data_IF_942168860259
#
_entry.id   IF_942168860259
#
_cell.length_a   1.000
_cell.length_b   1.000
_cell.length_c   1.000
_cell.angle_alpha   90.00
_cell.angle_beta   90.00
_cell.angle_gamma   90.00
#
_symmetry.space_group_name_H-M   'P 1'
#
loop_
_entity.id
_entity.type
_entity.pdbx_description
1 polymer ?
#
# COMPACT_ATOMS: atom_id res chain seq x y z
N UNK A 1 36.31 -10.55 -23.19
CA UNK A 1 35.41 -11.52 -23.57
C UNK A 1 35.20 -12.74 -22.05
N UNK A 2 34.60 -12.82 -21.55
CA UNK A 2 33.94 -13.63 -20.84
C UNK A 2 32.56 -13.70 -20.06
N UNK A 3 31.59 -14.18 -21.15
CA UNK A 3 30.12 -13.92 -21.01
C UNK A 3 29.89 -15.33 -19.81
N UNK A 4 29.60 -15.01 -18.82
CA UNK A 4 28.74 -15.77 -17.94
C UNK A 4 27.51 -14.85 -17.14
N UNK A 5 26.38 -14.34 -17.91
CA UNK A 5 25.49 -15.62 -18.11
C UNK A 5 24.88 -15.72 -16.46
N UNK A 6 24.49 -14.78 -15.54
CA UNK A 6 24.18 -14.88 -14.42
C UNK A 6 22.77 -15.30 -14.49
N UNK A 7 21.55 -16.01 -14.98
CA UNK A 7 20.46 -16.39 -14.44
C UNK A 7 20.16 -15.95 -13.18
N UNK A 8 19.00 -14.67 -13.14
CA UNK A 8 18.08 -14.01 -12.19
C UNK A 8 17.83 -14.98 -11.38
N UNK A 9 18.71 -14.74 -10.40
CA UNK A 9 19.02 -15.31 -9.33
C UNK A 9 18.18 -14.58 -7.97
N UNK A 10 17.16 -15.29 -7.11
CA UNK A 10 16.69 -14.92 -5.89
C UNK A 10 17.46 -13.55 -4.95
N UNK A 11 16.85 -12.55 -4.36
CA UNK A 11 17.43 -11.51 -3.52
C UNK A 11 18.36 -12.16 -2.71
N UNK A 12 19.35 -12.17 -2.31
CA UNK A 12 20.27 -12.45 -1.19
C UNK A 12 20.38 -11.22 -0.15
N UNK A 13 19.88 -11.77 1.20
CA UNK A 13 19.45 -10.94 2.28
C UNK A 13 20.99 -10.40 2.81
N UNK A 14 22.03 -11.09 2.54
CA UNK A 14 23.16 -10.99 3.17
C UNK A 14 24.39 -10.03 2.20
N UNK A 15 23.45 -9.72 0.71
CA UNK A 15 24.21 -8.86 -0.07
C UNK A 15 23.78 -7.91 -0.16
N UNK A 16 22.75 -6.93 0.90
CA UNK A 16 22.22 -5.67 1.13
C UNK A 16 22.87 -4.61 0.18
N UNK A 17 24.00 -4.47 -0.10
CA UNK A 17 24.75 -3.35 -0.39
C UNK A 17 24.72 -3.68 -2.08
N UNK A 18 24.38 -4.68 -2.39
CA UNK A 18 23.95 -5.08 -4.38
C UNK A 18 22.56 -4.18 -4.75
N UNK A 19 21.66 -3.98 -3.52
CA UNK A 19 20.23 -3.54 -3.62
C UNK A 19 20.03 -2.01 -2.86
N UNK A 20 19.35 -1.29 -3.95
CA UNK A 20 19.19 -0.15 -3.47
C UNK A 20 17.28 0.01 -3.68
N UNK A 21 16.59 0.70 -2.69
CA UNK A 21 15.24 0.50 -2.89
C UNK A 21 14.99 2.32 -3.59
N UNK A 22 14.59 2.46 -4.68
CA UNK A 22 14.11 3.30 -5.36
C UNK A 22 12.48 3.39 -5.31
N UNK A 23 12.25 4.33 -4.59
CA UNK A 23 10.85 5.04 -4.48
C UNK A 23 10.33 6.42 -5.40
N UNK A 24 9.94 6.13 -6.52
CA UNK A 24 9.05 7.02 -6.84
C UNK A 24 7.37 7.23 -7.06
N UNK A 25 6.89 8.13 -7.52
CA UNK A 25 5.72 8.48 -7.21
C UNK A 25 4.98 9.46 -8.14
N UNK A 26 3.59 9.29 -8.88
CA UNK A 26 2.96 9.67 -9.88
C UNK A 26 1.75 9.59 -10.50
N UNK A 27 1.07 10.40 -11.25
CA UNK A 27 -0.25 10.82 -11.24
C UNK A 27 -0.92 9.31 -11.60
N UNK A 28 -0.25 8.97 -12.40
CA UNK A 28 -0.86 7.53 -13.20
C UNK A 28 0.12 5.88 -13.16
N UNK A 29 -0.33 5.15 -13.70
CA UNK A 29 0.32 3.96 -13.52
C UNK A 29 1.79 3.76 -14.66
N UNK A 30 1.64 4.89 -15.50
CA UNK A 30 2.97 5.19 -16.42
C UNK A 30 4.55 5.75 -15.44
N UNK A 31 5.65 4.89 -15.12
CA UNK A 31 6.47 4.80 -14.53
C UNK A 31 7.09 5.95 -14.77
N UNK A 32 7.27 6.53 -16.18
CA UNK A 32 7.84 7.48 -16.79
C UNK A 32 6.81 9.12 -16.59
N UNK A 33 5.46 9.49 -15.72
CA UNK A 33 5.00 10.34 -15.39
C UNK A 33 5.49 10.33 -14.01
N UNK A 34 6.22 9.51 -13.21
CA UNK A 34 6.76 9.57 -12.15
C UNK A 34 7.57 10.37 -11.82
N UNK A 35 7.92 10.88 -10.58
CA UNK A 35 9.46 11.42 -9.96
C UNK A 35 9.86 10.66 -8.69
N UNK A 36 11.33 10.87 -8.50
CA UNK A 36 11.77 10.34 -6.86
C UNK A 36 11.08 11.15 -6.23
N UNK A 37 10.95 10.10 -5.13
CA UNK A 37 10.31 10.38 -4.01
C UNK A 37 11.85 10.63 -2.66
N UNK A 38 11.48 12.16 -1.90
CA UNK A 38 11.99 12.16 -1.09
C UNK A 38 11.75 11.85 0.64
N UNK A 39 12.58 10.28 0.56
CA UNK A 39 11.71 9.54 1.66
C UNK A 39 12.53 9.98 2.58
N UNK A 40 12.15 9.92 4.14
CA UNK A 40 12.49 10.50 5.05
C UNK A 40 12.41 11.72 5.44
N UNK A 41 12.52 12.08 4.17
CA UNK A 41 12.44 14.22 3.93
C UNK A 41 11.52 14.91 4.55
N UNK A 42 11.02 16.00 5.48
CA UNK A 42 10.29 16.38 5.15
C UNK A 42 9.47 17.32 4.02
N UNK A 43 9.80 16.96 3.31
CA UNK A 43 9.32 17.77 1.74
C UNK A 43 8.78 16.85 1.30
N UNK A 44 7.46 17.56 0.88
CA UNK A 44 6.00 16.51 0.13
C UNK A 44 6.43 16.44 -0.86
N UNK A 45 6.47 14.97 -1.50
CA UNK A 45 5.76 15.04 -2.89
C UNK A 45 4.38 15.29 -3.69
N UNK A 46 4.51 15.96 -4.48
CA UNK A 46 2.89 16.53 -4.85
C UNK A 46 2.75 15.94 -5.96
N UNK A 47 1.84 14.91 -6.18
CA UNK A 47 1.04 14.71 -7.49
C UNK A 47 -0.31 15.49 -7.97
N UNK A 48 -0.51 15.81 -9.23
CA UNK A 48 -1.72 16.66 -8.95
C UNK A 48 -2.39 15.45 -10.60
N UNK A 49 -3.46 15.18 -10.80
CA UNK A 49 -4.08 14.62 -12.01
C UNK A 49 -6.00 15.44 -12.03
N UNK A 50 -6.84 15.15 -12.73
CA UNK A 50 -7.88 15.68 -12.86
C UNK A 50 -9.02 15.05 -11.43
N UNK A 51 -8.64 14.33 -10.71
CA UNK A 51 -9.25 13.74 -9.31
C UNK A 51 -8.89 14.21 -8.57
N UNK A 52 -7.51 14.53 -8.51
CA UNK A 52 -7.20 15.54 -7.22
C UNK A 52 -5.87 15.74 -7.14
N UNK A 53 -5.42 16.85 -6.16
CA UNK A 53 -4.39 17.00 -5.91
C UNK A 53 -3.32 16.13 -4.49
N UNK A 54 -2.43 15.74 -4.61
CA UNK A 54 -2.26 15.03 -3.60
C UNK A 54 -0.51 15.34 -3.03
N UNK A 55 -0.48 15.27 -1.89
CA UNK A 55 0.97 15.47 -0.98
C UNK A 55 1.40 14.49 -0.50
N UNK A 56 2.34 13.41 -0.72
CA UNK A 56 2.92 12.39 -0.19
C UNK A 56 3.97 12.55 0.68
N UNK A 57 4.19 11.69 1.48
CA UNK A 57 5.31 11.52 2.67
C UNK A 57 5.52 9.91 2.57
N UNK A 58 6.50 9.75 2.07
CA UNK A 58 7.13 8.20 2.32
C UNK A 58 8.45 8.23 3.17
N UNK A 59 8.04 7.15 4.43
CA UNK A 59 8.80 7.20 5.22
C UNK A 59 9.38 5.34 5.41
N UNK A 60 10.22 5.51 5.53
CA UNK A 60 11.20 3.75 5.66
C UNK A 60 12.16 3.78 6.72
N UNK A 61 11.93 3.06 7.88
CA UNK A 61 13.38 2.81 8.94
C UNK A 61 14.12 2.13 8.14
N UNK A 62 15.43 2.32 8.95
CA UNK A 62 16.45 1.70 8.17
C UNK A 62 16.88 2.08 7.23
N UNK A 63 16.64 3.22 6.08
CA UNK A 63 16.13 2.95 4.45
C UNK A 63 17.87 3.08 3.95
N UNK A 64 17.88 2.40 2.86
CA UNK A 64 18.43 1.92 2.03
C UNK A 64 18.43 1.96 0.51
N UNK A 65 18.37 3.33 -0.14
CA UNK A 65 17.78 3.23 -1.33
C UNK A 65 18.70 4.75 -2.08
N UNK A 66 17.83 5.13 -3.29
CA UNK A 66 17.47 6.49 -3.80
C UNK A 66 16.86 7.51 -3.09
N UNK A 67 17.23 8.48 -3.19
CA UNK A 67 18.38 9.26 -2.98
C UNK A 67 19.82 8.91 -2.22
N UNK A 68 20.95 8.38 -2.67
CA UNK A 68 21.88 7.78 -1.26
C UNK A 68 21.89 8.56 -0.80
N UNK A 69 22.00 10.29 -0.28
CA UNK A 69 21.78 10.90 0.57
C UNK A 69 20.65 11.18 1.44
N UNK A 70 19.81 10.15 1.65
CA UNK A 70 18.46 10.32 1.63
C UNK A 70 18.57 9.78 3.08
N UNK A 71 18.08 10.43 4.20
CA UNK A 71 18.30 10.06 5.60
C UNK A 71 17.55 8.39 5.62
N UNK A 72 18.55 8.12 6.75
CA UNK A 72 18.33 6.40 7.08
C UNK A 72 17.00 6.43 7.91
N UNK A 73 16.81 7.25 8.39
CA UNK A 73 15.50 7.36 9.80
C UNK A 73 14.87 8.91 9.87
N UNK A 74 13.84 8.89 10.01
CA UNK A 74 13.18 10.39 10.37
C UNK A 74 12.62 10.26 11.73
N UNK A 75 12.26 11.46 12.18
CA UNK A 75 11.78 11.83 13.52
C UNK A 75 10.42 10.99 13.58
N UNK A 76 9.37 10.75 12.55
CA UNK A 76 8.27 10.01 12.38
C UNK A 76 8.31 8.34 13.26
N UNK A 77 9.64 7.68 13.02
CA UNK A 77 9.93 6.71 14.22
C UNK A 77 10.01 6.87 15.58
N UNK A 78 10.25 7.77 16.21
CA UNK A 78 10.69 8.62 17.09
C UNK A 78 9.16 8.54 17.56
N UNK A 79 7.91 8.69 17.20
CA UNK A 79 6.94 9.66 17.46
C UNK A 79 6.15 8.10 18.37
N UNK A 80 5.58 8.30 19.51
CA UNK A 80 4.49 7.55 20.71
C UNK A 80 3.69 6.51 19.80
N UNK A 81 3.16 6.97 18.72
CA UNK A 81 2.11 6.22 18.15
C UNK A 81 3.06 5.56 17.17
N UNK A 82 4.52 5.07 16.64
CA UNK A 82 5.02 4.89 15.40
C UNK A 82 6.15 4.31 15.68
N UNK A 83 6.83 4.17 16.96
CA UNK A 83 7.75 3.11 17.25
C UNK A 83 8.03 2.49 16.84
N UNK A 84 7.51 1.28 16.70
CA UNK A 84 6.82 0.05 16.57
C UNK A 84 7.32 0.08 14.71
N UNK A 85 6.59 1.05 14.29
CA UNK A 85 6.85 0.90 12.49
C UNK A 85 7.82 0.91 12.15
N UNK A 86 7.96 0.38 10.68
CA UNK A 86 9.16 -0.15 9.31
C UNK A 86 8.56 1.10 8.75
N UNK A 87 7.47 1.28 7.96
CA UNK A 87 7.31 2.25 6.62
C UNK A 87 5.88 3.37 6.94
N UNK A 88 5.76 4.25 6.56
CA UNK A 88 4.85 5.13 6.31
C UNK A 88 4.75 5.12 4.74
N UNK A 89 3.20 5.06 4.32
CA UNK A 89 2.93 6.10 3.54
C UNK A 89 1.69 7.13 3.69
N UNK A 90 2.29 8.46 3.88
CA UNK A 90 1.23 9.62 4.74
C UNK A 90 0.82 10.08 3.33
N UNK A 91 -0.37 10.68 3.30
CA UNK A 91 -0.50 11.34 2.23
C UNK A 91 -1.28 12.30 2.61
N UNK A 92 -1.67 13.83 1.74
CA UNK A 92 -3.04 14.51 2.33
C UNK A 92 -3.23 14.92 0.35
N UNK A 93 -4.67 15.07 0.72
CA UNK A 93 -5.16 15.13 -0.97
C UNK A 93 -6.80 16.17 -0.73
N UNK A 94 -6.82 16.77 -2.08
CA UNK A 94 -7.95 18.00 -2.17
C UNK A 94 -8.79 17.24 -3.65
N UNK A 95 -9.82 16.89 -3.37
CA UNK A 95 -10.32 16.27 -4.08
C UNK A 95 -11.06 18.06 -5.29
N UNK A 96 -10.65 17.11 -6.28
CA UNK A 96 -11.46 18.55 -7.50
C UNK A 96 -12.42 17.72 -7.56
N UNK A 97 -13.10 17.07 -7.51
CA UNK A 97 -14.97 16.89 -7.32
C UNK A 97 -15.34 15.86 -5.92
N UNK A 98 -16.56 15.97 -6.06
CA UNK A 98 -17.09 15.33 -4.85
C UNK A 98 -17.00 13.30 -4.75
N UNK A 99 -16.29 12.66 -3.73
CA UNK A 99 -15.95 11.21 -3.89
C UNK A 99 -16.86 10.29 -3.02
N UNK A 100 -17.97 9.50 -3.55
CA UNK A 100 -18.41 8.50 -2.74
C UNK A 100 -16.95 7.83 -1.69
N UNK A 101 -17.93 7.66 -0.36
CA UNK A 101 -16.39 7.23 0.30
C UNK A 101 -16.63 5.69 -0.27
N UNK A 102 -17.69 4.94 -0.92
CA UNK A 102 -17.69 3.59 -1.60
C UNK A 102 -16.74 3.76 -2.99
N UNK A 103 -15.88 4.86 -2.90
CA UNK A 103 -15.62 4.96 -4.39
C UNK A 103 -14.05 4.55 -4.25
N UNK A 104 -13.37 5.53 -3.09
CA UNK A 104 -11.79 5.33 -3.18
C UNK A 104 -11.84 4.18 -2.69
N UNK A 105 -10.78 3.25 -3.25
CA UNK A 105 -10.02 2.25 -2.88
C UNK A 105 -8.37 2.62 -2.78
N UNK A 106 -7.82 1.76 -1.84
CA UNK A 106 -6.58 1.49 -1.99
C UNK A 106 -5.71 0.86 -1.40
N UNK A 107 -4.20 0.51 -2.33
CA UNK A 107 -3.81 -0.75 -1.46
C UNK A 107 -2.77 -0.93 -2.63
N UNK A 108 -2.51 -2.44 -2.52
CA UNK A 108 -1.11 -2.90 -3.33
C UNK A 108 -1.78 -3.68 -4.70
N UNK A 109 -1.41 -3.31 -5.65
CA UNK A 109 -0.93 -4.47 -7.03
C UNK A 109 0.32 -4.67 -8.06
N UNK A 110 -0.10 -5.31 -8.81
CA UNK A 110 1.16 -5.69 -9.93
C UNK A 110 0.71 -5.63 -11.13
N UNK A 111 1.35 -5.34 -12.47
CA UNK A 111 0.91 -4.83 -13.43
C UNK A 111 1.29 -6.56 -14.44
N UNK A 112 1.49 -7.28 -13.70
CA UNK A 112 1.64 -8.62 -14.25
C UNK A 112 1.85 -9.64 -12.84
N UNK A 113 1.39 -10.96 -13.84
CA UNK A 113 1.09 -12.00 -12.82
C UNK A 113 2.36 -12.67 -11.66
N UNK A 114 2.14 -12.79 -10.38
CA UNK A 114 3.15 -13.11 -9.59
C UNK A 114 2.66 -14.90 -9.05
N UNK A 115 1.55 -15.00 -9.76
CA UNK A 115 1.04 -17.00 -9.33
C UNK A 115 1.90 -17.92 -9.31
N UNK A 116 3.15 -17.45 -9.87
CA UNK A 116 4.73 -18.76 -9.95
C UNK A 116 5.49 -18.62 -8.57
N UNK A 117 5.29 -16.98 -8.15
CA UNK A 117 6.65 -16.91 -6.84
C UNK A 117 5.46 -17.07 -5.51
N UNK A 118 4.08 -16.95 -5.32
CA UNK A 118 3.53 -17.17 -4.33
C UNK A 118 3.80 -18.33 -3.16
N UNK A 119 4.22 -17.68 -2.33
CA UNK A 119 4.47 -18.84 -1.12
C UNK A 119 3.08 -19.70 -0.98
N UNK A 120 3.74 -21.14 -0.50
CA UNK A 120 2.83 -22.04 -0.69
C UNK A 120 1.54 -21.38 0.66
N UNK A 121 0.32 -21.80 0.68
CA UNK A 121 -0.75 -21.40 1.88
C UNK A 121 -1.44 -19.50 1.47
N UNK A 122 -0.58 -19.11 0.34
CA UNK A 122 -1.26 -18.06 0.42
C UNK A 122 -2.86 -17.92 -0.05
N UNK A 123 -3.59 -18.54 -0.38
CA UNK A 123 -4.80 -18.74 -0.79
C UNK A 123 -5.75 -18.80 0.89
N UNK A 124 -4.90 -19.69 1.70
CA UNK A 124 -5.33 -19.62 3.02
C UNK A 124 -5.65 -18.16 3.81
N UNK A 125 -4.33 -17.81 3.36
CA UNK A 125 -3.69 -16.40 3.77
C UNK A 125 -4.86 -15.14 3.38
N UNK A 126 -5.22 -15.14 2.29
CA UNK A 126 -6.20 -14.35 1.59
C UNK A 126 -7.13 -13.91 2.65
N UNK A 127 -7.48 -15.52 2.64
CA UNK A 127 -8.68 -16.16 3.36
C UNK A 127 -8.79 -15.57 4.81
N UNK A 128 -7.95 -15.65 5.86
CA UNK A 128 -7.78 -15.20 6.73
C UNK A 128 -7.97 -13.58 6.77
N UNK A 129 -6.71 -12.59 6.04
CA UNK A 129 -6.42 -11.55 5.85
C UNK A 129 -8.28 -10.83 5.67
N UNK A 130 -9.21 -11.47 4.68
CA UNK A 130 -10.17 -10.70 4.18
C UNK A 130 -11.46 -11.22 4.44
N UNK A 131 -11.26 -12.10 6.06
CA UNK A 131 -12.60 -12.47 6.95
C UNK A 131 -12.34 -11.98 8.10
N UNK A 132 -11.05 -12.63 8.79
CA UNK A 132 -10.71 -12.50 10.53
C UNK A 132 -10.19 -11.08 10.49
N UNK A 133 -9.05 -10.59 9.64
CA UNK A 133 -8.36 -9.43 10.25
C UNK A 133 -9.01 -8.50 9.49
N UNK A 134 -9.51 -8.04 8.67
CA UNK A 134 -10.46 -7.04 8.23
C UNK A 134 -11.24 -7.38 7.06
N UNK A 135 -12.60 -7.79 7.06
CA UNK A 135 -13.64 -8.30 6.02
C UNK A 135 -13.57 -7.34 5.06
N UNK A 136 -13.12 -6.10 5.31
CA UNK A 136 -13.61 -4.62 4.31
C UNK A 136 -12.16 -4.93 2.76
N UNK A 137 -11.51 -5.82 3.29
CA UNK A 137 -10.44 -6.40 2.08
C UNK A 137 -11.18 -7.07 1.31
N UNK A 138 -10.42 -6.79 -0.21
CA UNK A 138 -10.49 -7.77 -1.09
C UNK A 138 -9.26 -8.10 -2.17
N UNK A 139 -9.01 -9.47 -2.40
CA UNK A 139 -7.78 -9.59 -3.26
C UNK A 139 -7.60 -10.48 -4.10
N UNK A 140 -7.17 -10.90 -4.72
CA UNK A 140 -6.64 -11.96 -5.84
C UNK A 140 -5.19 -11.69 -6.15
N UNK A 141 -4.73 -12.91 -5.96
CA UNK A 141 -2.91 -12.62 -5.83
C UNK A 141 -3.05 -13.63 -6.93
N UNK A 142 -3.77 -14.96 -7.65
CA UNK A 142 -3.46 -15.51 -8.60
C UNK A 142 -3.91 -14.66 -9.59
N UNK A 143 -4.64 -13.53 -9.90
CA UNK A 143 -5.18 -13.54 -11.15
C UNK A 143 -3.97 -12.37 -12.19
N UNK A 144 -3.63 -12.09 -13.31
CA UNK A 144 -3.06 -11.84 -14.43
C UNK A 144 -2.23 -10.46 -13.55
N UNK A 145 -3.07 -9.71 -12.87
CA UNK A 145 -3.09 -8.27 -12.36
C UNK A 145 -3.46 -8.50 -10.89
N UNK A 146 -2.43 -9.14 -9.71
CA UNK A 146 -2.57 -9.13 -8.82
C UNK A 146 -2.84 -7.83 -7.98
N UNK A 147 -4.09 -7.99 -6.91
CA UNK A 147 -4.09 -6.81 -6.34
C UNK A 147 -4.61 -7.79 -4.98
N UNK A 148 -4.34 -6.26 -3.93
CA UNK A 148 -4.90 -6.50 -2.62
C UNK A 148 -5.43 -4.87 -2.35
N UNK A 149 -7.00 -4.71 -2.27
CA UNK A 149 -7.35 -3.32 -2.02
C UNK A 149 -8.16 -3.18 -0.77
N UNK A 150 -8.46 -2.30 -0.34
CA UNK A 150 -9.80 -1.87 0.28
C UNK A 150 -10.32 -0.67 0.24
N UNK A 151 -11.46 -0.37 0.56
CA UNK A 151 -11.98 0.83 0.64
C UNK A 151 -11.25 1.97 1.86
N UNK A 152 -10.44 3.07 0.72
CA UNK A 152 -9.59 3.95 1.71
C UNK A 152 -9.98 4.62 2.87
N UNK A 153 -11.90 4.58 3.51
CA UNK A 153 -12.02 5.04 5.30
C UNK A 153 -12.13 3.73 5.88
N UNK A 154 -12.04 2.79 5.81
CA UNK A 154 -11.92 1.17 6.63
C UNK A 154 -10.19 0.61 6.46
N UNK A 155 -9.78 1.08 5.65
CA UNK A 155 -7.90 0.26 4.97
C UNK A 155 -7.23 1.55 5.89
N UNK A 156 -7.21 2.49 5.42
CA UNK A 156 -6.21 4.03 5.81
C UNK A 156 -5.93 3.56 7.53
N UNK A 157 -4.85 3.46 8.14
CA UNK A 157 -4.70 3.76 9.84
C UNK A 157 -5.33 5.00 10.25
N UNK A 158 -5.16 6.04 9.85
CA UNK A 158 -5.14 6.81 10.45
C UNK A 158 -6.10 8.03 9.79
N UNK A 159 -7.03 9.06 9.68
CA UNK A 159 -7.96 10.04 8.81
C UNK A 159 -7.87 10.85 9.89
N UNK A 160 -7.46 12.18 8.94
CA UNK A 160 -7.62 13.66 9.38
C UNK A 160 -8.61 14.46 8.61
N UNK A 161 -9.60 14.75 8.50
CA UNK A 161 -10.21 15.72 8.26
C UNK A 161 -10.34 17.27 8.10
N UNK A 162 -9.62 17.78 7.08
CA UNK A 162 -9.60 18.96 7.33
C UNK A 162 -10.46 20.07 6.83
N UNK A 163 -10.07 21.29 6.66
CA UNK A 163 -10.80 22.40 6.08
C UNK A 163 -11.06 22.60 4.69
N UNK A 164 -11.99 23.49 4.02
CA UNK A 164 -11.99 23.59 2.51
C UNK A 164 -10.85 24.53 2.50
N UNK A 165 -10.27 24.39 0.80
CA UNK A 165 -9.48 25.10 0.73
C UNK A 165 -9.54 26.83 0.75
N UNK A 166 -11.38 27.04 0.73
CA UNK A 166 -11.62 28.66 1.30
C UNK A 166 -11.40 28.90 2.50
N UNK A 167 -11.74 28.21 3.08
CA UNK A 167 -11.31 27.95 4.67
C UNK A 167 -10.10 28.59 5.32
N UNK A 168 -9.18 27.93 4.55
CA UNK A 168 -8.02 28.17 5.08
C UNK A 168 -6.86 27.29 3.50
N UNK A 169 -5.77 27.91 3.51
CA UNK A 169 -4.95 27.15 2.35
C UNK A 169 -4.76 26.52 2.58
N UNK A 170 -4.16 25.35 1.32
CA UNK A 170 -3.68 23.87 1.75
C UNK A 170 -2.08 23.78 2.06
N UNK A 171 -1.34 24.78 2.18
CA UNK A 171 -0.08 25.07 2.53
C UNK A 171 -0.24 25.37 4.22
N UNK A 172 -0.97 26.34 4.34
CA UNK A 172 -1.45 26.60 6.05
C UNK A 172 -1.70 25.18 6.42
N UNK A 173 -2.86 24.56 6.44
CA UNK A 173 -3.14 23.15 7.03
C UNK A 173 -1.92 22.45 6.88
N UNK A 174 -1.09 22.52 5.64
CA UNK A 174 0.08 21.26 5.44
C UNK A 174 1.09 21.94 6.79
N UNK A 175 1.18 22.91 7.02
CA UNK A 175 2.84 23.98 7.59
C UNK A 175 1.75 23.38 9.23
N UNK A 176 0.36 23.57 9.38
CA UNK A 176 -0.18 23.02 11.06
C UNK A 176 0.46 22.08 11.17
N UNK A 177 -0.10 20.72 10.07
CA UNK A 177 0.25 19.52 10.57
C UNK A 177 1.82 19.14 10.94
N UNK A 178 2.56 19.73 10.65
CA UNK A 178 4.14 20.33 10.58
C UNK A 178 4.45 20.35 12.18
N UNK A 179 3.85 21.50 12.49
CA UNK A 179 4.44 22.53 13.29
C UNK A 179 3.75 21.39 14.09
N UNK A 180 2.30 20.54 14.53
CA UNK A 180 1.89 20.40 16.07
C UNK A 180 2.56 18.89 16.27
N UNK A 181 2.86 18.25 14.86
CA UNK A 181 3.62 16.64 14.92
C UNK A 181 4.52 16.25 13.60
N UNK A 182 5.04 17.02 13.74
CA UNK A 182 6.23 16.46 12.88
C UNK A 182 5.98 15.95 11.26
N UNK A 183 4.65 16.70 11.06
CA UNK A 183 3.80 15.51 10.12
C UNK A 183 3.11 14.45 10.21
N UNK A 184 3.04 13.86 11.11
CA UNK A 184 1.76 13.01 11.89
C UNK A 184 0.66 13.08 11.94
N UNK A 185 0.05 12.18 11.20
CA UNK A 185 -1.17 12.52 10.59
C UNK A 185 -2.19 11.61 12.07
N UNK A 186 -2.44 12.01 12.93
CA UNK A 186 -3.64 11.41 14.14
C UNK A 186 -4.97 11.42 13.32
N UNK A 187 -5.84 10.51 14.31
CA UNK A 187 -6.82 10.47 14.14
C UNK A 187 -7.99 11.51 14.56
N UNK A 188 -8.59 12.04 13.56
CA UNK A 188 -9.36 13.34 13.79
C UNK A 188 -10.10 14.52 12.94
N UNK A 189 -9.82 15.85 12.93
CA UNK A 189 -10.36 16.66 12.27
C UNK A 189 -9.79 18.12 12.79
N UNK A 190 -9.81 19.21 12.15
CA UNK A 190 -9.43 20.19 12.42
C UNK A 190 -10.66 21.10 11.36
N UNK A 191 -10.77 22.44 11.81
CA UNK A 191 -11.58 23.69 10.93
C UNK A 191 -12.64 22.72 10.64
N UNK A 192 -13.56 23.02 9.74
CA UNK A 192 -14.62 22.58 9.87
C UNK A 192 -14.90 21.08 9.58
N UNK A 193 -13.82 20.92 8.75
CA UNK A 193 -13.95 18.74 9.17
C UNK A 193 -14.58 18.48 10.62
N UNK A 194 -14.41 19.07 11.98
CA UNK A 194 -14.74 18.58 13.05
C UNK A 194 -16.72 18.36 12.47
N UNK A 195 -17.16 19.08 11.93
CA UNK A 195 -18.59 19.28 11.63
C UNK A 195 -19.21 18.31 10.97
N UNK A 196 -18.31 18.05 9.62
CA UNK A 196 -18.31 16.74 8.76
C UNK A 196 -18.17 15.46 9.83
N UNK A 197 -17.23 15.41 10.65
CA UNK A 197 -17.21 14.00 11.33
C UNK A 197 -18.63 14.00 12.31
N UNK A 198 -18.63 15.05 13.16
CA UNK A 198 -19.35 15.21 14.00
C UNK A 198 -21.00 14.96 13.55
N UNK A 199 -21.61 15.08 12.01
CA UNK A 199 -22.36 14.89 11.42
C UNK A 199 -22.85 13.80 11.23
N UNK A 200 -21.85 12.82 10.94
CA UNK A 200 -21.75 11.32 10.27
C UNK A 200 -21.63 10.62 11.23
N UNK A 201 -21.64 10.92 13.13
CA UNK A 201 -21.50 10.04 14.11
C UNK A 201 -19.82 9.42 13.94
N UNK A 202 -18.92 9.71 13.28
CA UNK A 202 -17.47 9.20 12.95
C UNK A 202 -16.95 8.81 14.38
N UNK A 203 -16.34 7.57 14.63
CA UNK A 203 -15.63 7.48 15.88
C UNK A 203 -14.55 8.67 15.80
N UNK A 204 -14.05 8.67 17.24
CA UNK A 204 -12.79 9.48 17.54
C UNK A 204 -11.62 8.63 17.69
N UNK A 205 -11.74 7.53 18.22
CA UNK A 205 -10.55 6.15 17.71
C UNK A 205 -10.62 5.71 16.37
N UNK A 206 -9.49 5.84 15.72
CA UNK A 206 -8.84 5.17 14.54
C UNK A 206 -9.30 3.65 14.27
N UNK A 207 -9.43 2.67 14.99
CA UNK A 207 -9.92 1.35 15.12
C UNK A 207 -11.45 1.21 14.92
N UNK A 208 -12.04 2.15 15.99
CA UNK A 208 -13.44 2.34 15.67
C UNK A 208 -14.02 2.90 14.71
N UNK A 209 -13.28 3.93 13.84
CA UNK A 209 -13.58 4.67 13.26
C UNK A 209 -13.46 3.43 11.32
N UNK A 210 -12.27 2.71 11.55
CA UNK A 210 -12.15 1.76 10.66
C UNK A 210 -13.53 0.80 10.82
N UNK A 211 -13.36 0.08 11.34
CA UNK A 211 -14.82 -0.98 11.54
C UNK A 211 -16.08 0.03 11.54
N UNK A 212 -16.50 0.90 11.70
CA UNK A 212 -17.44 1.93 11.22
C UNK A 212 -17.57 2.15 10.23
N UNK A 213 -16.42 2.08 9.01
CA UNK A 213 -16.73 2.23 7.60
C UNK A 213 -16.79 0.96 7.25
N UNK A 214 -16.79 -0.19 7.89
CA UNK A 214 -17.40 -2.22 7.15
C UNK A 214 -18.74 -1.72 6.89
N UNK A 215 -19.15 -0.90 7.01
CA UNK A 215 -20.54 -1.13 6.93
C UNK A 215 -20.87 0.24 5.93
N UNK A 216 -21.22 -0.41 4.61
CA UNK A 216 -21.36 -0.53 3.56
C UNK A 216 -22.35 0.87 3.45
N UNK A 217 -23.60 0.85 4.48
CA UNK A 217 -24.31 2.11 4.61
C UNK A 217 -23.60 3.82 5.53
N UNK A 218 -22.59 3.55 5.69
CA UNK A 218 -22.12 4.26 6.49
C UNK A 218 -20.77 4.64 5.45
N UNK A 219 -20.48 4.24 4.52
CA UNK A 219 -19.76 4.47 3.46
C UNK A 219 -20.11 5.12 2.27
N UNK A 220 -21.36 4.41 2.04
CA UNK A 220 -22.18 5.05 0.90
C UNK A 220 -22.39 6.82 1.78
N UNK A 221 -22.99 7.23 2.74
CA UNK A 221 -23.17 8.43 3.10
C UNK A 221 -21.58 9.25 3.08
N UNK A 222 -20.89 8.82 3.20
CA UNK A 222 -19.72 10.10 3.69
C UNK A 222 -19.60 10.09 1.95
N UNK A 223 -18.89 11.29 1.69
CA UNK A 223 -18.72 11.65 0.51
C UNK A 223 -17.31 12.79 0.87
N UNK A 224 -16.25 12.43 -0.08
CA UNK A 224 -14.80 13.28 0.28
C UNK A 224 -15.52 14.71 -0.49
N UNK A 225 -15.71 15.84 -0.29
CA UNK A 225 -15.65 16.74 -0.54
C UNK A 225 -14.96 17.52 -1.76
N UNK A 226 -15.10 18.31 -3.01
CA UNK A 226 -14.47 19.01 -3.35
C UNK A 226 -13.74 20.20 -2.39
N UNK A 227 -12.95 20.60 -2.87
CA UNK A 227 -11.81 21.66 -2.22
C UNK A 227 -11.79 21.61 -0.93
N UNK A 228 -11.53 20.35 -0.18
CA UNK A 228 -11.72 20.01 1.44
C UNK A 228 -9.94 19.02 1.16
N UNK A 229 -9.47 19.38 2.32
CA UNK A 229 -8.12 18.88 2.74
C UNK A 229 -8.37 17.69 3.59
N UNK A 230 -8.17 15.96 2.51
CA UNK A 230 -7.92 14.96 3.73
C UNK A 230 -6.83 14.68 4.16
N UNK A 231 -6.04 14.33 5.39
CA UNK A 231 -5.07 13.38 5.61
C UNK A 231 -5.18 12.19 6.17
N UNK A 232 -4.23 11.26 5.74
CA UNK A 232 -4.19 9.77 5.86
C UNK A 232 -2.84 9.42 5.94
N UNK A 233 -2.99 8.23 7.01
CA UNK A 233 -1.68 7.96 6.83
C UNK A 233 -1.99 6.06 7.51
N UNK A 234 -1.01 4.84 6.21
CA UNK A 234 -0.90 3.89 5.81
C UNK A 234 0.56 3.26 6.56
N UNK A 235 0.84 2.85 7.87
CA UNK A 235 1.95 2.82 8.32
C UNK A 235 1.59 1.08 8.89
N UNK A 236 2.82 0.12 9.31
CA UNK A 236 2.74 -1.24 9.85
C UNK A 236 4.11 -1.25 10.49
N UNK A 237 3.86 -2.37 11.42
CA UNK A 237 5.50 -2.83 11.73
C UNK A 237 6.10 -3.57 10.77
N UNK A 238 5.42 -4.56 10.02
CA UNK A 238 5.81 -5.60 9.25
C UNK A 238 6.75 -5.91 8.37
N UNK A 239 6.62 -4.60 7.06
CA UNK A 239 7.06 -4.43 6.33
C UNK A 239 8.43 -4.17 6.80
N UNK A 240 9.64 -4.98 6.35
CA UNK A 240 11.21 -4.81 6.91
C UNK A 240 11.59 -5.02 5.29
N UNK A 241 11.85 -3.72 4.46
CA UNK A 241 12.39 -2.96 3.07
C UNK A 241 13.49 -3.21 3.53
N UNK A 242 14.66 -3.03 4.43
CA UNK A 242 15.85 -2.74 4.99
C UNK A 242 16.22 -4.91 5.26
N UNK A 243 15.82 -5.20 5.18
CA UNK A 243 16.32 -6.63 5.27
C UNK A 243 15.49 -7.92 4.65
N UNK A 244 14.68 -7.47 3.48
CA UNK A 244 13.44 -8.41 2.92
C UNK A 244 13.22 -9.14 3.80
N UNK A 245 12.32 -8.54 4.99
CA UNK A 245 11.80 -9.52 5.84
C UNK A 245 10.44 -9.10 5.83
N UNK A 246 9.28 -10.17 6.21
CA UNK A 246 8.36 -9.79 7.35
C UNK A 246 8.24 -10.47 8.54
N UNK A 247 8.21 -9.06 9.44
CA UNK A 247 8.18 -9.34 10.86
C UNK A 247 6.86 -9.48 11.37
N UNK A 248 6.84 -10.46 12.41
CA UNK A 248 5.47 -10.88 12.86
C UNK A 248 5.76 -10.92 14.54
N UNK A 249 4.90 -11.14 15.25
CA UNK A 249 4.71 -10.93 16.76
C UNK A 249 5.57 -12.41 16.82
N UNK A 250 6.87 -12.48 17.31
CA UNK A 250 7.83 -13.34 17.81
C UNK A 250 8.91 -14.03 16.64
N UNK A 251 8.22 -13.72 15.45
CA UNK A 251 9.75 -13.99 14.81
C UNK A 251 9.50 -12.87 13.38
N UNK A 252 10.60 -13.69 12.66
CA UNK A 252 10.94 -12.70 11.29
C UNK A 252 11.31 -13.49 10.30
N UNK A 253 10.60 -13.57 8.67
CA UNK A 253 10.37 -14.22 8.10
C UNK A 253 10.88 -13.58 6.74
N UNK A 254 12.69 -13.70 6.04
CA UNK A 254 12.93 -13.52 4.74
C UNK A 254 11.79 -13.60 3.54
N UNK A 255 11.62 -12.75 3.15
CA UNK A 255 11.22 -13.03 1.59
C UNK A 255 11.86 -13.12 0.36
N UNK A 256 13.08 -12.84 0.52
CA UNK A 256 14.24 -12.36 -0.43
C UNK A 256 13.87 -13.93 -1.66
N UNK A 257 14.01 -14.63 -1.12
CA UNK A 257 13.93 -16.33 -1.98
C UNK A 257 12.33 -15.69 -3.05
N UNK A 258 11.42 -14.63 -2.82
CA UNK A 258 10.20 -14.34 -3.13
C UNK A 258 10.23 -13.31 -4.66
N UNK A 259 11.33 -12.42 -4.09
CA UNK A 259 11.87 -11.42 -4.85
C UNK A 259 12.83 -11.56 -6.23
N UNK A 260 12.30 -11.36 -6.90
CA UNK A 260 13.04 -11.66 -8.79
C UNK A 260 12.66 -10.41 -9.37
N UNK A 261 13.20 -10.40 -10.66
CA UNK A 261 13.37 -9.89 -11.95
C UNK A 261 11.61 -9.70 -11.99
N UNK A 262 10.96 -10.67 -11.31
CA UNK A 262 9.46 -10.30 -11.68
C UNK A 262 8.65 -9.51 -10.64
N UNK A 263 9.30 -9.91 -9.18
CA UNK A 263 8.30 -9.48 -8.12
C UNK A 263 9.28 -8.80 -7.53
N UNK A 264 10.12 -7.34 -7.96
CA UNK A 264 11.06 -6.36 -7.56
C UNK A 264 10.39 -4.98 -7.15
N UNK A 265 8.92 -5.25 -7.63
CA UNK A 265 8.08 -4.13 -7.98
C UNK A 265 7.18 -4.62 -7.36
N UNK A 266 6.72 -2.92 -6.39
CA UNK A 266 5.67 -3.21 -5.59
C UNK A 266 4.75 -1.75 -5.43
N UNK A 267 3.52 -1.75 -6.14
CA UNK A 267 2.75 -0.24 -6.70
C UNK A 267 1.80 -0.28 -5.06
N UNK A 268 2.27 0.58 -4.34
CA UNK A 268 0.75 1.40 -3.89
C UNK A 268 -0.10 2.38 -4.22
N UNK A 269 -1.46 2.40 -4.16
CA UNK A 269 -2.23 3.23 -5.48
C UNK A 269 -3.15 3.56 -3.95
N UNK A 270 -3.98 5.10 -4.67
CA UNK A 270 -5.32 4.92 -4.31
C UNK A 270 -6.21 5.22 -5.50
N UNK A 271 -7.20 4.65 -5.88
CA UNK A 271 -7.77 5.20 -7.14
C UNK A 271 -9.49 4.71 -6.90
N UNK A 272 -10.07 5.34 -8.25
CA UNK A 272 -11.70 5.05 -7.88
C UNK A 272 -11.97 3.19 -8.47
N UNK A 273 -12.52 2.85 -7.50
CA UNK A 273 -12.82 1.30 -7.79
C UNK A 273 -14.00 1.32 -8.88
N UNK A 274 -14.59 2.07 -9.59
CA UNK A 274 -15.68 1.80 -10.99
C UNK A 274 -14.87 2.10 -11.80
N UNK A 275 -14.30 3.35 -11.50
CA UNK A 275 -14.15 3.95 -13.32
C UNK A 275 -12.35 3.68 -13.62
N UNK A 276 -11.53 3.38 -12.55
CA UNK A 276 -9.71 2.69 -12.80
C UNK A 276 -9.06 4.28 -12.30
N UNK A 277 -10.02 5.55 -12.37
CA UNK A 277 -9.27 6.74 -12.11
C UNK A 277 -8.00 7.01 -10.96
N UNK A 278 -7.09 7.18 -11.13
CA UNK A 278 -5.77 7.06 -9.63
C UNK A 278 -6.14 8.28 -9.48
N UNK A 279 -5.80 8.43 -7.78
CA UNK A 279 -5.49 9.57 -7.34
C UNK A 279 -4.01 9.84 -7.02
N UNK A 280 -3.26 8.74 -6.77
CA UNK A 280 -1.78 8.86 -7.08
C UNK A 280 -1.62 6.93 -7.27
N UNK A 281 -0.16 6.97 -7.36
CA UNK A 281 0.82 5.56 -7.33
C UNK A 281 2.00 5.71 -6.64
N UNK A 282 2.81 5.14 -5.84
CA UNK A 282 4.26 5.65 -5.17
C UNK A 282 4.26 3.66 -5.19
N UNK A 283 5.48 3.87 -6.03
CA UNK A 283 5.85 2.39 -6.60
C UNK A 283 7.40 2.60 -6.15
N UNK A 284 7.32 1.47 -5.64
CA UNK A 284 8.31 0.62 -4.52
C UNK A 284 9.45 0.12 -5.64
N UNK A 285 10.66 0.08 -6.10
CA UNK A 285 11.17 -1.24 -7.19
C UNK A 285 12.71 -1.29 -6.43
N UNK A 286 12.81 -2.78 -6.30
CA UNK A 286 14.35 -3.02 -5.45
C UNK A 286 14.96 -3.60 -6.80
N UNK A 287 16.05 -1.80 -7.01
CA UNK A 287 17.12 -2.22 -7.95
C UNK A 287 18.53 -3.18 -8.07
N UNK A 288 19.20 -3.94 -8.67
CA UNK A 288 20.00 -4.79 -8.55
C UNK A 288 20.05 -4.90 -10.11
N UNK A 289 21.63 -5.18 -9.92
CA UNK A 289 22.43 -5.64 -11.06
C UNK A 289 22.27 -4.71 -12.52
N UNK A 290 22.07 -5.19 -13.52
CA UNK A 290 22.09 -4.18 -14.85
C UNK A 290 21.44 -2.83 -14.05
N UNK A 291 20.29 -2.71 -14.19
CA UNK A 291 18.91 -1.81 -13.99
C UNK A 291 19.33 -0.82 -12.67
N UNK A 292 20.02 -1.43 -12.08
CA UNK A 292 20.54 -0.39 -10.93
C UNK A 292 22.08 0.29 -11.09
N UNK A 293 22.60 -0.38 -12.10
CA UNK A 293 23.89 0.41 -13.05
C UNK A 293 22.93 1.60 -13.46
N UNK A 294 22.49 0.91 -14.99
CA UNK A 294 22.06 1.74 -15.80
C UNK A 294 21.10 3.32 -15.29
N UNK A 295 20.18 3.01 -13.87
CA UNK A 295 19.82 3.96 -13.14
C UNK A 295 20.66 4.93 -12.45
N UNK A 296 21.95 4.33 -12.20
CA UNK A 296 23.03 5.04 -11.73
C UNK A 296 23.74 6.13 -12.33
N UNK A 297 24.03 5.62 -13.59
CA UNK A 297 24.55 6.17 -14.69
C UNK A 297 23.74 7.09 -15.19
N UNK A 298 22.49 7.59 -15.82
CA UNK A 298 21.56 7.90 -15.99
C UNK A 298 21.53 9.23 -14.85
N UNK A 299 21.27 9.05 -13.62
CA UNK A 299 21.77 10.13 -12.73
C UNK A 299 22.80 11.03 -12.74
N UNK A 300 23.80 10.15 -13.06
CA UNK A 300 25.21 11.46 -13.37
C UNK A 300 25.13 11.72 -13.88
N UNK A 301 24.76 11.78 -15.60
CA UNK A 301 24.30 12.46 -16.66
C UNK A 301 23.40 13.59 -16.01
N UNK A 302 22.67 13.34 -16.00
CA UNK A 302 21.19 14.15 -15.58
C UNK A 302 22.05 15.47 -14.99
N UNK A 303 23.17 15.10 -13.61
CA UNK A 303 23.68 15.83 -12.65
C UNK A 303 24.79 16.41 -13.50
N UNK A 304 25.65 16.24 -14.37
CA UNK A 304 26.31 16.62 -15.05
C UNK A 304 25.41 18.01 -16.08
N UNK A 305 24.60 17.57 -17.02
CA UNK A 305 23.98 18.50 -17.60
C UNK A 305 23.75 19.88 -16.84
N UNK A 306 22.84 19.26 -15.63
CA UNK A 306 22.66 20.63 -14.66
C UNK A 306 23.40 21.71 -13.82
N UNK A 307 24.50 20.75 -14.30
CA UNK A 307 25.40 21.54 -13.26
C UNK A 307 26.34 22.21 -14.55
N UNK A 308 25.95 22.12 -16.04
CA UNK A 308 26.45 23.00 -17.54
C UNK A 308 25.87 23.70 -17.26
N UNK A 309 24.37 23.56 -16.94
CA UNK A 309 23.22 24.80 -17.20
C UNK A 309 23.18 25.84 -16.05
N UNK A 310 23.46 25.46 -15.08
CA UNK A 310 23.84 26.36 -13.62
C UNK A 310 25.04 27.38 -13.90
N UNK A 311 25.97 26.94 -15.14
CA UNK A 311 26.98 27.85 -14.89
C UNK A 311 26.86 28.59 -16.07
N UNK A 312 26.31 28.60 -17.32
CA UNK A 312 25.51 29.48 -18.80
C UNK A 312 24.46 30.26 -18.07
N UNK A 313 23.81 30.59 -17.17
CA UNK A 313 23.24 31.49 -16.46
C UNK A 313 23.86 32.93 -15.88
N UNK A 314 25.29 33.07 -15.49
CA UNK A 314 26.23 33.76 -15.30
C UNK A 314 26.84 35.22 -16.26
N UNK A 315 26.39 34.86 -17.28
CA UNK A 315 26.84 35.71 -18.85
C UNK A 315 26.24 36.12 -19.34
N UNK A 316 24.48 36.30 -19.56
CA UNK A 316 24.60 38.02 -20.25
C UNK A 316 23.15 39.00 -19.64
N UNK A 317 23.78 40.03 -19.32
CA UNK A 317 22.56 41.16 -19.16
C UNK A 317 23.14 42.21 -20.51
N UNK A 318 22.46 42.36 -21.28
CA UNK A 318 22.05 43.73 -21.61
C UNK A 318 21.00 43.39 -22.73
N UNK A 319 20.30 45.01 -23.49
CA UNK A 319 19.05 44.55 -23.23
C UNK A 319 18.33 44.98 -24.01
N UNK A 320 16.73 45.22 -24.62
CA UNK A 320 16.04 45.47 -25.67
C UNK A 320 16.03 44.87 -27.03
N UNK A 321 14.65 44.09 -27.58
CA UNK A 321 13.62 44.90 -28.04
C UNK A 321 11.81 43.70 -28.13
N UNK A 322 10.85 43.95 -27.82
CA UNK A 322 9.80 43.89 -28.49
C UNK A 322 9.11 43.93 -29.83
N UNK A 323 8.16 43.25 -29.89
CA UNK A 323 7.51 42.19 -30.43
C UNK A 323 7.43 42.52 -32.09
N UNK A 324 6.97 41.06 -32.65
CA UNK A 324 5.88 41.37 -33.67
C UNK A 324 6.02 39.59 -34.12
N UNK A 325 5.01 38.67 -34.02
CA UNK A 325 3.76 38.36 -34.69
C UNK A 325 4.45 36.49 -35.89
N UNK A 326 4.07 35.97 -35.55
CA UNK A 326 3.99 34.92 -36.25
C UNK A 326 3.37 33.72 -36.33
N UNK A 327 2.14 33.26 -37.10
CA UNK A 327 0.99 32.54 -37.31
C UNK A 327 1.30 30.74 -36.64
N UNK A 328 0.08 30.39 -36.28
CA UNK A 328 0.04 28.48 -36.15
C UNK A 328 0.22 28.19 -36.89
N UNK A 329 0.77 27.07 -36.69
CA UNK A 329 1.32 25.21 -37.20
C UNK A 329 0.29 24.27 -36.38
N UNK A 330 -0.44 24.32 -37.00
CA UNK A 330 -1.44 22.76 -36.20
C UNK A 330 -0.54 21.74 -36.53
N UNK A 331 -0.31 21.16 -34.88
CA UNK A 331 0.35 19.60 -34.98
C UNK A 331 -0.91 18.78 -34.78
N UNK A 332 -0.98 18.00 -35.73
CA UNK A 332 -2.42 17.23 -35.60
C UNK A 332 -1.87 15.81 -34.49
N UNK A 333 -2.84 16.02 -33.14
CA UNK A 333 -2.77 15.14 -32.39
C UNK A 333 -2.66 13.65 -32.89
N UNK A 334 -1.81 12.58 -32.15
CA UNK A 334 -1.64 11.12 -32.16
C UNK A 334 -3.09 10.50 -32.23
N UNK A 335 -3.98 11.34 -31.79
CA UNK A 335 -5.62 10.35 -31.89
C UNK A 335 -5.84 10.07 -33.44
N UNK A 336 -5.41 10.22 -34.23
CA UNK A 336 -5.72 10.10 -35.42
C UNK A 336 -4.81 8.85 -36.18
N UNK A 337 -3.79 8.09 -35.57
CA UNK A 337 -2.95 7.26 -36.30
C UNK A 337 -2.84 6.26 -35.62
N UNK A 338 -4.23 5.62 -34.70
CA UNK A 338 -4.11 4.53 -34.12
C UNK A 338 -5.83 4.13 -33.81
N UNK A 339 -6.34 4.02 -34.36
CA UNK A 339 -8.16 3.57 -34.82
C UNK A 339 -8.51 2.82 -33.74
N UNK A 340 -9.52 4.04 -33.07
CA UNK A 340 -10.24 3.94 -32.05
C UNK A 340 -10.65 2.62 -31.41
N UNK A 341 -11.07 1.99 -30.37
CA UNK A 341 -11.70 0.99 -29.37
C UNK A 341 -11.38 1.45 -28.05
N UNK A 342 -12.81 2.37 -27.39
CA UNK A 342 -12.94 2.22 -26.14
C UNK A 342 -12.24 0.72 -25.43
N UNK A 343 -11.63 1.01 -23.90
CA UNK A 343 -11.77 -0.17 -23.21
C UNK A 343 -13.31 -0.38 -22.86
N UNK A 344 -13.66 -1.82 -23.22
CA UNK A 344 -15.23 -2.15 -22.46
C UNK A 344 -15.20 -2.15 -21.19
N UNK A 345 -16.37 -1.63 -20.73
CA UNK A 345 -16.72 -1.37 -19.32
C UNK A 345 -16.61 -2.35 -18.33
N UNK A 346 -16.00 -2.79 -16.96
CA UNK A 346 -15.38 -3.79 -16.52
C UNK A 346 -17.04 -4.09 -16.41
N UNK A 347 -17.36 -5.36 -16.22
CA UNK A 347 -18.61 -6.27 -16.34
C UNK A 347 -18.27 -7.33 -14.58
N UNK A 348 -19.72 -6.88 -13.44
CA UNK A 348 -18.80 -8.05 -12.67
C UNK A 348 -19.08 -9.55 -13.28
N UNK A 349 -18.12 -10.40 -13.06
CA UNK A 349 -18.78 -11.72 -12.81
C UNK A 349 -20.14 -12.20 -12.70
N UNK A 350 -21.04 -13.16 -14.00
CA UNK A 350 -21.70 -13.78 -13.42
C UNK A 350 -21.90 -14.53 -12.10
N UNK A 351 -22.49 -14.48 -10.83
CA UNK A 351 -21.86 -15.52 -9.70
C UNK A 351 -21.91 -14.55 -8.34
N UNK A 352 -21.07 -13.58 -8.58
CA UNK A 352 -20.53 -13.03 -7.34
C UNK A 352 -22.02 -11.83 -6.68
N UNK A 353 -22.04 -12.46 -5.72
CA UNK A 353 -23.14 -11.84 -5.08
C UNK A 353 -22.34 -11.34 -3.87
N UNK A 354 -22.55 -10.20 -3.46
CA UNK A 354 -21.52 -9.57 -2.14
C UNK A 354 -22.95 -10.20 -1.19
N UNK A 355 -21.97 -10.33 0.49
CA UNK A 355 -22.66 -11.01 1.14
C UNK A 355 -23.68 -10.06 1.89
N UNK A 356 -24.95 -9.98 2.00
CA UNK A 356 -25.95 -9.17 2.94
C UNK A 356 -25.55 -9.57 4.22
N UNK A 357 -25.31 -8.02 5.02
CA UNK A 357 -25.19 -8.92 6.48
C UNK A 357 -24.45 -9.33 6.82
N UNK A 358 -23.27 -10.08 7.93
CA UNK A 358 -23.17 -10.67 8.89
C UNK A 358 -23.62 -10.27 10.19
N UNK A 359 -24.39 -11.19 10.66
CA UNK A 359 -24.69 -10.91 12.06
C UNK A 359 -23.67 -12.23 12.98
N UNK A 360 -22.96 -11.68 13.91
CA UNK A 360 -21.69 -12.06 14.81
C UNK A 360 -22.45 -13.14 15.71
N UNK A 361 -22.26 -14.47 15.42
CA UNK A 361 -22.71 -15.43 16.31
C UNK A 361 -20.91 -16.01 17.39
N UNK A 362 -21.02 -16.31 18.33
CA UNK A 362 -19.68 -15.82 19.74
C UNK A 362 -19.85 -17.68 19.93
N UNK A 363 -18.82 -17.86 19.16
CA UNK A 363 -18.20 -18.94 20.07
C UNK A 363 -16.99 -19.73 19.16
N UNK A 364 -16.17 -18.80 20.53
CA UNK A 364 -14.56 -19.56 20.47
C UNK A 364 -14.22 -21.06 20.39
N UNK A 365 -13.64 -21.58 19.56
CA UNK A 365 -12.70 -22.74 20.54
C UNK A 365 -11.29 -23.38 19.50
N UNK A 366 -10.49 -23.69 20.25
CA UNK A 366 -8.59 -23.77 19.59
C UNK A 366 -8.66 -25.54 20.08
N UNK A 367 -8.30 -25.82 19.07
CA UNK A 367 -7.51 -27.12 19.02
C UNK A 367 -7.15 -27.98 17.65
N UNK A 368 -7.05 -27.15 16.68
CA UNK A 368 -6.53 -27.87 15.10
C UNK A 368 -5.22 -27.05 14.37
N UNK A 369 -4.97 -27.30 14.19
CA UNK A 369 -4.01 -27.57 13.53
C UNK A 369 -2.68 -26.41 13.89
N UNK A 370 -1.43 -26.95 14.31
CA UNK A 370 0.19 -26.54 14.98
C UNK A 370 0.99 -26.13 13.74
N UNK A 371 0.91 -26.81 12.39
CA UNK A 371 2.02 -26.87 11.37
C UNK A 371 1.41 -26.17 10.34
N UNK A 372 0.60 -26.60 9.49
CA UNK A 372 -0.05 -25.82 8.72
C UNK A 372 -0.97 -24.37 8.93
N UNK A 373 -1.07 -24.43 10.01
CA UNK A 373 -1.54 -22.80 10.71
C UNK A 373 -0.11 -21.70 10.39
N UNK A 374 1.07 -22.22 11.17
CA UNK A 374 2.42 -21.71 10.93
C UNK A 374 2.76 -20.91 9.74
N UNK A 375 2.22 -21.72 8.71
CA UNK A 375 2.42 -21.08 7.16
C UNK A 375 1.16 -19.87 6.57
N UNK A 376 0.39 -20.70 7.25
CA UNK A 376 -1.22 -19.76 6.99
C UNK A 376 -1.19 -18.51 7.73
N UNK A 377 -0.50 -18.42 8.76
CA UNK A 377 -0.55 -17.12 9.54
C UNK A 377 0.44 -16.85 9.03
N UNK A 378 1.42 -17.31 8.91
CA UNK A 378 2.95 -16.35 8.40
C UNK A 378 2.29 -15.23 7.18
N UNK A 379 1.49 -16.23 6.66
CA UNK A 379 1.21 -15.58 4.89
C UNK A 379 -0.15 -14.42 5.46
N UNK A 380 -0.81 -14.82 6.01
CA UNK A 380 -1.89 -13.96 6.88
C UNK A 380 -1.46 -12.87 7.16
N UNK A 381 -0.15 -13.14 7.71
CA UNK A 381 0.37 -11.75 8.67
C UNK A 381 1.45 -11.43 7.65
N UNK A 382 1.54 -11.81 6.51
CA UNK A 382 2.07 -11.17 5.06
C UNK A 382 1.45 -10.43 4.50
N UNK A 383 -0.35 -10.92 4.29
CA UNK A 383 -1.13 -9.69 4.31
C UNK A 383 -1.27 -8.76 5.11
N UNK A 384 -1.49 -9.20 6.59
CA UNK A 384 -1.32 -8.06 7.31
C UNK A 384 0.20 -7.03 7.52
N UNK A 385 1.01 -7.70 7.37
CA UNK A 385 2.01 -7.12 6.35
C UNK A 385 2.19 -5.78 5.71
N UNK A 386 1.30 -6.58 4.70
CA UNK A 386 1.16 -5.14 3.68
C UNK A 386 -0.23 -4.25 4.10
N UNK A 387 -0.48 -4.57 5.64
CA UNK A 387 -1.16 -3.20 6.55
C UNK A 387 -2.31 -3.25 6.23
N UNK A 388 -3.10 -4.40 6.57
CA UNK A 388 -4.53 -4.76 6.21
C UNK A 388 -4.75 -5.68 7.62
N UNK A 389 -4.97 -5.22 8.29
CA UNK A 389 -6.00 -6.25 9.58
C UNK A 389 -5.71 -5.33 10.88
N UNK A 390 -6.69 -5.42 11.49
CA UNK A 390 -6.54 -5.45 12.99
C UNK A 390 -6.12 -6.45 13.91
N UNK A 391 -4.64 -5.92 14.21
CA UNK A 391 -4.00 -7.13 15.34
C UNK A 391 -4.50 -6.55 16.85
N UNK A 392 -4.85 -7.77 17.72
CA UNK A 392 -4.84 -7.73 19.11
C UNK A 392 -3.16 -7.14 19.74
N UNK A 393 -3.58 -6.51 20.64
CA UNK A 393 -2.51 -6.43 21.18
C UNK A 393 -2.29 -7.65 22.09
N UNK A 394 -0.99 -8.16 22.69
CA UNK A 394 -0.27 -9.43 23.75
C UNK A 394 -1.22 -9.43 24.83
N UNK A 395 -1.77 -9.55 25.30
CA UNK A 395 -1.80 -9.82 26.77
C UNK A 395 -0.93 -10.95 27.10
N UNK A 396 0.01 -10.48 28.61
CA UNK A 396 0.57 -11.40 28.91
C UNK A 396 -0.29 -12.48 29.40
N UNK A 397 0.10 -14.10 29.39
CA UNK A 397 0.22 -14.99 30.29
C UNK A 397 0.60 -15.90 29.75
N UNK A 398 1.55 -16.55 30.96
CA UNK A 398 2.50 -17.45 30.84
C UNK A 398 1.65 -19.51 31.39
N UNK A 399 1.31 -20.24 30.61
CA UNK A 399 2.14 -21.49 31.13
C UNK A 399 2.07 -22.86 30.08
N UNK A 400 3.33 -23.60 30.47
CA UNK A 400 3.50 -24.54 29.89
C UNK A 400 2.57 -25.74 29.91
N UNK A 401 2.41 -26.34 29.01
CA UNK A 401 2.66 -27.92 29.75
C UNK A 401 2.63 -29.21 27.74
N UNK A 402 3.80 -29.58 27.76
CA UNK A 402 4.02 -30.25 26.65
C UNK A 402 3.83 -32.28 27.12
N UNK A 403 3.15 -32.40 25.79
CA UNK A 403 3.13 -34.05 25.73
C UNK A 403 2.34 -35.15 24.84
N UNK A 404 2.44 -35.94 24.16
CA UNK A 404 3.48 -36.64 22.96
C UNK A 404 3.07 -37.03 21.70
N UNK A 405 3.61 -37.18 21.09
CA UNK A 405 3.23 -37.19 19.21
C UNK A 405 2.68 -38.89 19.35
N UNK A 406 1.79 -39.11 18.34
CA UNK A 406 1.21 -40.56 17.74
C UNK A 406 1.29 -40.70 16.50
N UNK A 407 2.00 -41.09 15.64
CA UNK A 407 1.97 -41.24 14.20
C UNK A 407 0.96 -41.75 13.58
N UNK A 408 0.14 -41.19 12.62
CA UNK A 408 -0.43 -41.51 11.48
C UNK A 408 -0.06 -40.74 10.55
N UNK A 409 -0.50 -41.70 9.33
CA UNK A 409 -0.01 -41.37 7.69
C UNK A 409 -0.40 -40.16 7.41
N UNK A 410 0.05 -39.72 6.45
CA UNK A 410 -0.52 -38.64 5.49
C UNK A 410 -2.14 -38.54 5.10
N UNK A 411 -2.18 -37.25 5.66
CA UNK A 411 -4.24 -36.89 5.49
C UNK A 411 -4.48 -36.39 4.19
N UNK A 412 -2.70 -36.07 3.39
CA UNK A 412 -3.27 -35.73 1.77
C UNK A 412 -4.40 -36.52 0.83
N UNK A 413 -4.59 -37.23 1.37
CA UNK A 413 -5.42 -38.36 0.47
C UNK A 413 -6.48 -39.12 0.50
N UNK A 414 -7.33 -38.58 1.75
CA UNK A 414 -8.49 -38.59 2.30
C UNK A 414 -9.25 -37.80 1.34
N UNK A 415 -10.56 -38.04 1.07
CA UNK A 415 -11.69 -37.43 0.43
C UNK A 415 -12.61 -36.81 1.63
N UNK A 416 -13.17 -35.72 1.66
CA UNK A 416 -14.52 -34.64 2.33
C UNK A 416 -15.59 -35.75 2.87
N UNK A 417 -15.65 -36.85 1.94
CA UNK A 417 -16.70 -37.72 2.79
C UNK A 417 -16.09 -38.64 3.92
N UNK A 418 -14.74 -39.20 3.78
CA UNK A 418 -14.15 -40.11 4.25
C UNK A 418 -13.84 -39.33 5.99
N UNK A 419 -13.71 -37.99 5.85
CA UNK A 419 -13.37 -37.19 6.85
C UNK A 419 -14.34 -37.30 7.51
N UNK A 420 -15.80 -36.63 7.23
CA UNK A 420 -17.21 -36.51 8.24
C UNK A 420 -17.66 -37.68 8.39
N UNK A 421 -17.33 -38.68 7.95
CA UNK A 421 -17.90 -40.40 8.98
C UNK A 421 -16.96 -40.49 9.72
N UNK A 422 -15.91 -40.08 9.68
CA UNK A 422 -14.61 -40.01 10.64
C UNK A 422 -15.06 -39.30 12.03
N UNK A 423 -15.43 -38.19 12.00
CA UNK A 423 -15.94 -37.44 12.52
C UNK A 423 -17.25 -37.58 13.58
N UNK A 424 -17.83 -38.43 12.87
CA UNK A 424 -19.30 -38.84 13.65
C UNK A 424 -19.28 -39.88 14.33
N UNK A 425 -18.41 -40.82 14.15
CA UNK A 425 -17.92 -42.19 14.26
C UNK A 425 -17.45 -42.24 15.84
N UNK A 426 -16.54 -40.73 16.43
CA UNK A 426 -15.92 -40.64 17.42
C UNK A 426 -16.91 -39.81 18.13
N UNK A 427 -17.83 -38.93 18.20
CA UNK A 427 -18.74 -38.40 19.09
C UNK A 427 -20.17 -39.24 19.11
N UNK A 428 -20.03 -40.67 18.64
CA UNK A 428 -20.58 -41.40 19.34
C UNK A 428 -20.05 -42.44 20.83
N UNK A 429 -18.69 -42.27 20.77
CA UNK A 429 -17.67 -43.09 21.85
C UNK A 429 -17.99 -42.08 22.60
N UNK A 430 -18.26 -41.11 23.28
CA UNK A 430 -17.87 -40.48 24.17
C UNK A 430 -19.27 -40.03 25.02
N UNK A 431 -20.63 -40.98 24.57
CA UNK A 431 -21.32 -41.09 25.57
C UNK A 431 -21.78 -42.62 26.31
N UNK A 432 -20.48 -43.17 27.14
CA UNK A 432 -20.97 -44.27 28.16
C UNK A 432 -20.07 -43.50 29.13
#
# INVERSE_FOLDING_TARGET
>A
MGLLGGSGGAVDPEARDKYLLQVTAGPSYDPKEHTQVSVNSSEVQKVENDLATSYLRVRIKDYHGLPKDAPKNCPYFNHPLHNSDRYSIAWSFVPKRGICGTELVMGFDFSHPVRDRLPPGTKTAVKIATTVLDPGLYADPFSDEPYLYGPMLSSCFTLRVGGKSDEASVDEQLQQLDSENDGVVEEGAALSGESVRSGQSMPSAWKARRKFFLDQKELEKFTFEKGRLYHADFFNPHLDFSNFSLRLPGFSISVAKYVDEKTHHLRFVLKSRGSGEVVFVVFFRLLFGKELEDTLDGTKEQTETNGRDAQAVDRSLGPDADPQTHESRRKDTQREILGGSRAPPFREPSGFKAPTSYIRDESSDLALVTAANTLAQSISAAFGAMGFGNTPDPENDSDENTAPRIHTRPMDELDNITIEEQLRDRHASSNQ
#
